data_IF_517133682693
#
_entry.id   IF_517133682693
#
_cell.length_a   1.000
_cell.length_b   1.000
_cell.length_c   1.000
_cell.angle_alpha   90.00
_cell.angle_beta   90.00
_cell.angle_gamma   90.00
#
_symmetry.space_group_name_H-M   'P 1'
#
loop_
_entity.id
_entity.type
_entity.pdbx_description
1 polymer ?
#
# COMPACT_ATOMS: atom_id res chain seq x y z
N UNK A 1 4.17 -14.44 -1.23
CA UNK A 1 4.93 -12.96 -0.61
C UNK A 1 4.64 -12.97 0.49
N UNK A 2 5.66 -12.65 1.34
CA UNK A 2 5.59 -11.88 2.48
C UNK A 2 5.50 -10.43 2.33
N UNK A 3 4.22 -10.10 3.46
CA UNK A 3 4.06 -8.67 3.56
C UNK A 3 4.28 -7.95 5.04
N UNK A 4 5.27 -6.70 5.21
CA UNK A 4 5.25 -6.31 5.83
C UNK A 4 5.44 -5.15 6.24
N UNK A 5 5.23 -4.27 7.27
CA UNK A 5 4.39 -3.15 7.38
C UNK A 5 5.12 -2.10 8.43
N UNK A 6 5.38 -0.71 7.75
CA UNK A 6 6.49 0.12 8.17
C UNK A 6 5.47 0.64 9.73
N UNK A 7 6.22 1.45 10.23
CA UNK A 7 5.44 1.99 11.22
C UNK A 7 4.14 2.87 11.51
N UNK A 8 4.72 3.75 10.22
CA UNK A 8 3.72 4.89 9.34
C UNK A 8 2.63 3.83 9.20
N UNK A 9 2.71 2.87 8.02
CA UNK A 9 1.41 1.72 8.03
C UNK A 9 0.71 1.57 8.90
N UNK A 10 1.35 1.16 10.14
CA UNK A 10 0.45 0.54 10.86
C UNK A 10 -0.26 1.31 11.82
N UNK A 11 0.28 3.36 12.15
CA UNK A 11 -0.53 3.86 12.15
C UNK A 11 -2.00 4.02 11.11
N UNK A 12 -1.84 4.11 9.99
CA UNK A 12 -2.34 4.72 8.97
C UNK A 12 -3.35 3.79 8.87
N UNK A 13 -3.06 2.53 8.70
CA UNK A 13 -4.22 1.37 9.17
C UNK A 13 -5.05 1.21 10.06
N UNK A 14 -4.53 1.66 11.31
CA UNK A 14 -5.15 1.39 12.34
C UNK A 14 -6.53 2.67 12.28
N UNK A 15 -6.23 3.88 11.65
CA UNK A 15 -7.26 5.15 11.66
C UNK A 15 -8.74 4.27 10.61
N UNK A 16 -8.15 3.54 9.79
CA UNK A 16 -9.10 3.18 9.11
C UNK A 16 -10.03 2.47 9.69
N UNK A 17 -11.78 2.56 8.57
CA UNK A 17 -12.47 1.63 9.46
C UNK A 17 -12.94 0.66 8.52
N UNK A 18 -13.35 -0.27 9.17
CA UNK A 18 -14.20 -1.61 8.32
C UNK A 18 -14.99 -0.86 7.77
N UNK A 19 -15.98 -0.77 6.48
CA UNK A 19 -15.21 -2.44 5.25
C UNK A 19 -14.16 -2.06 4.87
N UNK A 20 -13.82 -0.51 4.90
CA UNK A 20 -12.57 -0.07 3.62
C UNK A 20 -10.86 -0.92 4.27
N UNK A 21 -11.20 -0.76 5.87
CA UNK A 21 -9.49 -1.42 6.09
C UNK A 21 -9.43 -3.10 5.81
N UNK A 22 -10.35 -3.81 5.87
CA UNK A 22 -10.69 -5.13 5.08
C UNK A 22 -10.35 -4.84 3.40
N UNK A 23 -10.78 -4.13 3.08
CA UNK A 23 -10.60 -4.12 1.15
C UNK A 23 -9.27 -3.35 0.98
N UNK A 24 -8.61 -2.69 1.72
CA UNK A 24 -7.09 -2.74 1.87
C UNK A 24 -6.05 -3.74 2.37
N UNK A 25 -6.48 -4.18 3.29
CA UNK A 25 -5.63 -5.56 3.75
C UNK A 25 -5.77 -6.68 2.72
N UNK A 26 -7.12 -6.36 1.89
CA UNK A 26 -7.28 -8.02 1.20
C UNK A 26 -6.55 -7.57 -0.28
N UNK A 27 -6.29 -6.25 -0.73
CA UNK A 27 -5.49 -5.91 -1.84
C UNK A 27 -4.08 -5.90 -1.49
N UNK A 28 -3.65 -5.71 -0.76
CA UNK A 28 -2.52 -5.90 0.06
C UNK A 28 -2.32 -7.52 -0.16
N UNK A 29 -2.79 -8.39 0.28
CA UNK A 29 -2.08 -9.60 0.41
C UNK A 29 -2.31 -9.98 -1.27
N UNK A 30 -3.06 -9.29 -2.00
CA UNK A 30 -2.56 -10.34 -3.17
C UNK A 30 -1.51 -9.44 -4.23
N UNK A 31 -0.93 -8.38 -3.50
CA UNK A 31 0.59 -8.08 -4.09
C UNK A 31 1.20 -9.17 -4.52
N UNK A 32 1.68 -8.90 -5.43
CA UNK A 32 2.01 -8.10 -6.65
C UNK A 32 0.47 -7.84 -7.42
N UNK A 33 -0.54 -8.35 -7.21
CA UNK A 33 -1.46 -8.45 -8.33
C UNK A 33 -2.18 -7.06 -7.89
N UNK A 34 -3.22 -6.57 -8.99
CA UNK A 34 -3.73 -5.31 -8.46
C UNK A 34 -3.69 -4.09 -9.73
N UNK A 35 -4.02 -2.98 -8.96
CA UNK A 35 -3.98 -1.90 -9.75
C UNK A 35 -2.12 -1.07 -9.20
N UNK A 36 -1.35 -1.93 -9.90
CA UNK A 36 0.04 -1.45 -9.51
C UNK A 36 1.00 -0.36 -10.22
N UNK A 37 1.55 0.66 -9.76
CA UNK A 37 2.30 1.22 -10.31
C UNK A 37 3.54 2.06 -10.20
N UNK A 38 4.22 1.55 -10.99
CA UNK A 38 5.84 1.90 -10.28
C UNK A 38 5.84 3.97 -10.53
N UNK A 39 6.15 4.54 -8.97
CA UNK A 39 6.55 5.96 -8.74
C UNK A 39 7.18 6.46 -9.63
N UNK A 40 6.98 7.33 -10.39
CA UNK A 40 8.18 8.59 -11.19
C UNK A 40 9.05 8.79 -9.97
N UNK A 41 10.36 8.60 -10.51
CA UNK A 41 11.73 9.02 -9.88
C UNK A 41 12.36 8.73 -8.76
N UNK A 42 11.73 7.25 -8.52
CA UNK A 42 12.26 6.70 -7.55
C UNK A 42 12.23 5.07 -8.09
N UNK A 43 13.19 4.63 -7.20
CA UNK A 43 13.88 3.35 -8.05
C UNK A 43 12.86 1.90 -7.19
N UNK A 44 12.42 1.66 -6.48
CA UNK A 44 11.84 1.25 -5.63
C UNK A 44 10.69 1.53 -4.86
N UNK A 45 9.92 2.32 -5.17
CA UNK A 45 8.37 2.55 -4.77
C UNK A 45 7.64 2.58 -6.15
N UNK A 46 6.47 1.91 -5.58
CA UNK A 46 5.20 1.59 -6.21
C UNK A 46 3.97 2.13 -5.51
N UNK A 47 3.15 2.24 -6.11
CA UNK A 47 1.82 2.53 -5.47
C UNK A 47 0.76 1.49 -5.68
N UNK A 48 -0.26 1.20 -4.83
CA UNK A 48 -1.37 0.05 -5.00
C UNK A 48 -2.97 0.91 -5.08
N UNK A 49 -3.67 0.76 -5.65
CA UNK A 49 -4.73 1.63 -5.90
C UNK A 49 -6.12 0.72 -5.55
N UNK A 50 -6.37 1.44 -3.89
CA UNK A 50 -7.91 0.17 -3.91
C UNK A 50 -8.75 1.53 -3.49
N UNK A 51 -9.81 1.57 -4.94
CA UNK A 51 -10.62 2.77 -4.65
C UNK A 51 -10.21 4.07 -4.52
N UNK A 52 -10.38 4.91 -3.18
CA UNK A 52 -9.83 6.21 -3.01
C UNK A 52 -8.92 6.48 -2.34
N UNK A 53 -7.60 5.16 -2.06
CA UNK A 53 -7.10 4.65 -1.40
C UNK A 53 -5.65 4.69 -2.17
N UNK A 54 -4.59 4.99 -1.83
CA UNK A 54 -3.21 4.50 -2.30
C UNK A 54 -2.27 3.98 -1.23
N UNK A 55 -1.60 2.91 -1.41
CA UNK A 55 -0.99 2.22 -1.04
C UNK A 55 0.52 2.43 -1.14
N UNK A 56 1.39 2.70 -0.85
CA UNK A 56 3.18 3.10 -1.13
C UNK A 56 3.70 1.70 -0.73
N UNK A 57 4.33 1.28 -1.19
CA UNK A 57 5.26 -0.03 -1.17
C UNK A 57 6.53 0.19 -1.89
N UNK A 58 7.43 -1.25 -1.45
CA UNK A 58 8.90 -1.22 -2.08
C UNK A 58 8.68 -2.92 -1.32
N UNK A 59 9.56 -3.69 -2.49
CA UNK A 59 10.24 -4.76 -2.36
C UNK A 59 11.51 -4.57 -1.55
N UNK A 60 11.32 -5.15 0.15
CA UNK A 60 12.75 -4.99 0.52
C UNK A 60 13.91 -5.89 0.86
N UNK A 61 13.02 -7.10 0.28
CA UNK A 61 14.05 -8.48 -0.16
C UNK A 61 13.55 -9.00 -1.61
N UNK A 62 14.19 -10.02 -1.58
CA UNK A 62 13.57 -10.79 -3.20
C UNK A 62 11.96 -10.97 -2.84
N UNK A 63 11.76 -11.48 -1.54
CA UNK A 63 10.25 -12.12 -1.47
C UNK A 63 8.89 -11.53 -0.23
N UNK A 64 9.91 -10.15 -0.04
CA UNK A 64 9.34 -9.46 0.49
C UNK A 64 8.72 -8.15 0.34
N UNK A 65 7.62 -7.39 0.29
CA UNK A 65 7.27 -6.11 0.27
C UNK A 65 6.74 -5.23 1.71
N UNK A 66 7.32 -4.41 1.73
CA UNK A 66 7.35 -3.56 2.49
C UNK A 66 6.21 -2.56 2.11
N UNK A 67 5.42 -2.22 3.28
CA UNK A 67 4.26 -1.50 2.96
C UNK A 67 4.36 -0.06 3.32
N UNK A 68 4.58 1.00 2.92
CA UNK A 68 5.12 2.30 3.87
C UNK A 68 4.48 3.38 4.07
N UNK A 69 3.44 3.43 3.55
CA UNK A 69 1.97 4.19 3.47
C UNK A 69 1.03 3.99 3.04
N UNK A 70 -0.12 3.85 3.78
CA UNK A 70 -1.58 3.85 3.83
C UNK A 70 -1.89 5.45 3.89
N UNK A 71 -2.55 5.85 2.31
CA UNK A 71 -3.02 7.52 2.35
C UNK A 71 -4.27 7.34 1.28
N UNK A 72 -5.30 8.52 1.94
CA UNK A 72 -6.36 8.92 0.90
C UNK A 72 -5.80 8.93 -0.56
N UNK A 73 -6.54 8.90 -1.88
CA UNK A 73 -5.98 9.46 -2.81
C UNK A 73 -6.51 10.63 -3.21
N UNK A 74 -5.89 11.90 -3.76
CA UNK A 74 -6.67 12.42 -4.52
C UNK A 74 -7.53 13.74 -4.55
N UNK A 75 -7.58 13.98 -3.20
CA UNK A 75 -8.59 15.51 -2.39
C UNK A 75 -6.85 16.21 -2.85
N UNK A 76 -5.97 15.76 -2.72
CA UNK A 76 -4.67 16.80 -2.43
C UNK A 76 -4.41 17.33 -4.35
N UNK A 77 -4.73 16.56 -5.47
CA UNK A 77 -4.93 16.90 -6.71
C UNK A 77 -6.26 17.37 -7.30
#
# INVERSE_FOLDING_TARGET
MRKTYSKKAVKDIKKINSPTKQRIKSGIEKLPEGDVKKLKGYENLYRLRIGDWRIIFSYAEKNVILVEEIEPRGDVY
#
